data_IF_102333749270
#
_entry.id   IF_102333749270
#
_cell.length_a   1.000
_cell.length_b   1.000
_cell.length_c   1.000
_cell.angle_alpha   90.00
_cell.angle_beta   90.00
_cell.angle_gamma   90.00
#
_symmetry.space_group_name_H-M   'P 1'
#
loop_
_entity.id
_entity.type
_entity.pdbx_description
1 polymer ?
#
# COMPACT_ATOMS: atom_id res chain seq x y z
N UNK A 1 -7.71 -23.38 -29.45
CA UNK A 1 -6.50 -22.91 -28.71
C UNK A 1 -7.09 -21.88 -27.74
N UNK A 2 -7.26 -21.99 -26.16
CA UNK A 2 -7.53 -20.98 -25.22
C UNK A 2 -6.73 -20.10 -25.25
N UNK A 3 -7.88 -18.73 -25.19
CA UNK A 3 -6.91 -17.17 -25.41
C UNK A 3 -6.65 -16.60 -23.81
N UNK A 4 -5.37 -15.74 -23.93
CA UNK A 4 -4.87 -15.01 -22.86
C UNK A 4 -6.32 -14.92 -21.71
N UNK A 5 -7.50 -14.13 -22.11
CA UNK A 5 -8.27 -14.14 -21.17
C UNK A 5 -9.66 -14.76 -20.90
N UNK A 6 -9.28 -16.25 -21.13
CA UNK A 6 -9.97 -17.51 -21.08
C UNK A 6 -9.31 -18.17 -20.16
N UNK A 7 -7.85 -17.48 -20.14
CA UNK A 7 -6.59 -18.40 -19.05
C UNK A 7 -6.71 -17.61 -17.56
N UNK A 8 -7.13 -15.94 -17.85
CA UNK A 8 -7.21 -15.36 -17.15
C UNK A 8 -8.76 -15.75 -15.77
N UNK A 9 -9.86 -15.86 -16.66
CA UNK A 9 -10.82 -16.25 -16.36
C UNK A 9 -10.98 -17.66 -15.72
N UNK A 10 -9.80 -18.46 -15.46
CA UNK A 10 -10.06 -20.19 -15.32
C UNK A 10 -8.85 -20.27 -14.14
N UNK A 11 -8.32 -19.28 -14.07
CA UNK A 11 -7.15 -19.50 -13.44
C UNK A 11 -6.71 -18.48 -12.26
N UNK A 12 -7.27 -17.47 -12.49
CA UNK A 12 -7.21 -16.20 -11.71
C UNK A 12 -7.97 -16.31 -11.00
N UNK A 13 -8.12 -15.73 -9.64
CA UNK A 13 -9.31 -15.43 -8.51
C UNK A 13 -9.98 -14.38 -8.81
N UNK A 14 -11.06 -13.84 -9.41
CA UNK A 14 -11.68 -12.74 -9.64
C UNK A 14 -12.20 -11.88 -8.37
N UNK A 15 -11.16 -10.76 -8.33
CA UNK A 15 -11.73 -9.42 -6.87
C UNK A 15 -12.98 -8.69 -7.54
N UNK A 16 -13.54 -8.93 -8.64
CA UNK A 16 -14.38 -8.27 -9.09
C UNK A 16 -15.42 -9.16 -9.95
N UNK A 17 -16.87 -8.93 -9.98
CA UNK A 17 -17.72 -9.90 -10.96
C UNK A 17 -18.20 -9.28 -11.78
N UNK A 18 -17.25 -7.80 -12.54
CA UNK A 18 -17.22 -7.69 -13.94
C UNK A 18 -15.68 -7.04 -14.28
N UNK A 19 -14.79 -8.01 -14.32
CA UNK A 19 -13.42 -7.41 -15.03
C UNK A 19 -13.62 -6.76 -15.87
N UNK A 20 -12.54 -5.86 -16.60
CA UNK A 20 -12.49 -5.21 -17.29
C UNK A 20 -12.19 -5.91 -18.75
N UNK A 21 -11.52 -7.29 -18.56
CA UNK A 21 -10.88 -8.38 -19.42
C UNK A 21 -9.69 -7.28 -20.61
N UNK A 22 -9.29 -6.45 -20.37
CA UNK A 22 -8.22 -5.43 -21.20
C UNK A 22 -6.88 -6.57 -21.08
N UNK A 23 -6.61 -6.61 -22.49
CA UNK A 23 -4.72 -7.27 -22.76
C UNK A 23 -4.25 -6.17 -22.71
N UNK A 24 -3.71 -6.12 -22.29
CA UNK A 24 -1.96 -5.30 -22.34
C UNK A 24 -1.26 -5.71 -22.38
N UNK A 25 -0.36 -4.98 -23.75
CA UNK A 25 0.87 -5.63 -24.36
C UNK A 25 2.43 -4.69 -24.06
N UNK A 26 1.93 -3.63 -23.81
CA UNK A 26 2.92 -2.24 -22.79
C UNK A 26 2.09 -1.29 -22.76
N UNK A 27 2.82 -0.63 -21.54
CA UNK A 27 2.26 0.53 -21.10
C UNK A 27 3.68 1.60 -21.05
N UNK A 28 3.46 2.82 -21.71
CA UNK A 28 4.62 3.84 -21.97
C UNK A 28 3.70 5.46 -21.41
N UNK A 29 4.75 6.11 -20.46
CA UNK A 29 3.94 7.63 -20.34
C UNK A 29 2.30 7.16 -19.87
N UNK A 30 1.31 7.89 -20.18
CA UNK A 30 0.01 7.98 -19.66
C UNK A 30 -1.16 6.96 -20.38
N UNK A 31 -0.26 5.78 -21.49
CA UNK A 31 -0.97 5.47 -22.14
C UNK A 31 -0.80 3.68 -21.80
N UNK A 32 -1.75 2.62 -21.95
CA UNK A 32 -1.50 1.39 -21.69
C UNK A 32 -1.93 1.11 -23.46
N UNK A 33 -1.35 -0.06 -24.04
CA UNK A 33 -1.52 -0.27 -25.56
C UNK A 33 -2.07 -1.93 -25.56
N UNK A 34 -3.16 -2.08 -26.19
CA UNK A 34 -3.44 -3.45 -26.52
C UNK A 34 -2.55 -3.96 -27.55
N UNK A 35 -2.68 -5.69 -27.38
CA UNK A 35 -1.80 -6.38 -28.75
C UNK A 35 -2.38 -5.67 -30.25
N UNK A 36 -3.28 -5.15 -30.65
CA UNK A 36 -3.75 -4.88 -31.55
C UNK A 36 -3.34 -3.27 -31.68
N UNK A 37 -2.70 -2.42 -30.97
CA UNK A 37 -2.36 -1.29 -30.93
C UNK A 37 -3.06 -0.11 -30.64
N UNK A 38 -4.11 -0.75 -30.24
CA UNK A 38 -4.58 0.21 -29.28
C UNK A 38 -4.50 0.88 -28.66
N UNK A 39 -4.63 2.41 -27.91
CA UNK A 39 -4.22 3.03 -26.95
C UNK A 39 -5.71 3.65 -26.01
N UNK A 40 -5.51 3.24 -25.07
CA UNK A 40 -5.74 3.50 -23.82
C UNK A 40 -5.62 4.56 -23.13
N UNK A 41 -5.54 5.53 -22.71
CA UNK A 41 -5.65 6.72 -21.41
C UNK A 41 -5.72 6.18 -20.25
N UNK A 42 -4.51 5.88 -19.39
CA UNK A 42 -4.69 5.45 -18.12
C UNK A 42 -4.82 6.41 -17.03
N UNK A 43 -6.34 6.57 -16.89
CA UNK A 43 -6.59 7.89 -15.83
C UNK A 43 -6.96 7.19 -14.70
N UNK A 44 -6.62 5.79 -14.14
CA UNK A 44 -7.04 5.28 -13.09
C UNK A 44 -5.34 5.35 -12.32
N UNK A 45 -4.38 5.10 -12.94
CA UNK A 45 -3.10 5.20 -12.59
C UNK A 45 -2.80 3.85 -11.53
N UNK A 46 -3.25 2.59 -12.00
CA UNK A 46 -3.16 1.74 -10.48
C UNK A 46 -3.33 1.80 -9.44
N UNK A 47 -4.78 2.78 -9.29
CA UNK A 47 -5.23 3.59 -7.96
C UNK A 47 -4.43 4.40 -7.07
N UNK A 48 -3.90 5.16 -8.29
CA UNK A 48 -2.74 6.33 -8.20
C UNK A 48 -1.40 6.09 -7.06
N UNK A 49 -0.94 4.89 -8.15
CA UNK A 49 0.46 4.35 -7.91
C UNK A 49 1.66 4.84 -9.11
N UNK A 50 0.81 4.79 -10.43
CA UNK A 50 2.16 5.34 -11.28
C UNK A 50 1.68 6.66 -11.60
N UNK A 51 2.39 7.82 -10.76
CA UNK A 51 1.87 8.68 -10.33
C UNK A 51 3.37 9.88 -11.67
N UNK A 52 4.25 9.35 -12.27
CA UNK A 52 5.36 9.73 -13.09
C UNK A 52 4.84 9.00 -14.22
N UNK A 53 3.57 8.75 -14.86
CA UNK A 53 3.60 7.59 -15.93
C UNK A 53 4.24 6.08 -16.02
N UNK A 54 3.87 5.26 -16.39
CA UNK A 54 4.34 4.09 -17.09
C UNK A 54 5.62 4.05 -17.76
N UNK A 55 6.86 2.92 -17.35
CA UNK A 55 8.09 2.92 -18.07
C UNK A 55 8.90 4.06 -17.68
N UNK A 56 8.48 4.97 -16.70
CA UNK A 56 9.51 6.34 -16.75
C UNK A 56 11.20 6.33 -17.03
N UNK A 57 11.39 6.50 -18.10
CA UNK A 57 12.97 6.49 -18.55
C UNK A 57 14.25 6.01 -17.49
N UNK A 58 14.03 7.55 -16.62
CA UNK A 58 15.03 7.10 -15.35
C UNK A 58 15.12 6.27 -14.24
N UNK A 59 13.50 5.97 -14.26
CA UNK A 59 13.50 4.86 -13.17
C UNK A 59 13.94 3.56 -13.65
N UNK A 60 13.72 3.20 -15.15
CA UNK A 60 13.99 2.02 -16.02
C UNK A 60 15.58 1.84 -15.93
N UNK A 61 16.24 2.97 -16.26
CA UNK A 61 17.78 3.20 -15.83
C UNK A 61 17.92 2.65 -14.91
N UNK A 62 17.62 3.25 -13.65
CA UNK A 62 17.98 2.89 -12.13
C UNK A 62 18.35 1.60 -11.87
N UNK A 63 16.46 0.62 -12.28
CA UNK A 63 16.54 -0.44 -12.19
C UNK A 63 17.49 -1.50 -12.67
N UNK A 64 18.05 -1.30 -14.30
CA UNK A 64 18.66 -1.95 -14.64
C UNK A 64 20.25 -1.82 -14.46
N UNK A 65 20.58 -0.57 -13.89
CA UNK A 65 21.75 -0.24 -12.89
C UNK A 65 21.46 -1.29 -11.92
N UNK A 66 20.95 -1.39 -11.14
CA UNK A 66 20.61 -1.98 -9.95
C UNK A 66 20.96 -3.68 -9.51
N UNK A 67 20.05 -3.92 -11.15
CA UNK A 67 19.76 -5.23 -11.50
C UNK A 67 21.49 -6.09 -11.92
N UNK A 68 22.43 -5.34 -12.39
CA UNK A 68 23.57 -5.52 -12.94
C UNK A 68 24.17 -5.72 -11.48
N UNK A 69 24.02 -5.14 -10.58
CA UNK A 69 24.66 -5.45 -9.13
C UNK A 69 24.17 -6.44 -8.29
N UNK A 70 22.87 -6.60 -7.61
CA UNK A 70 21.84 -6.95 -6.51
C UNK A 70 20.49 -6.78 -6.80
N UNK A 71 19.55 -7.77 -6.43
CA UNK A 71 18.04 -7.42 -6.33
C UNK A 71 17.84 -7.78 -5.01
N UNK A 72 18.01 -8.72 -4.49
CA UNK A 72 17.62 -9.17 -3.12
C UNK A 72 18.96 -9.91 -2.09
N UNK A 73 19.16 -9.05 -0.95
CA UNK A 73 20.23 -9.29 -0.16
C UNK A 73 19.51 -10.65 0.83
N UNK A 74 18.99 -9.95 1.59
CA UNK A 74 18.43 -10.65 2.84
C UNK A 74 17.14 -9.64 3.09
N UNK A 75 16.20 -10.28 4.23
CA UNK A 75 15.15 -9.74 4.86
C UNK A 75 15.26 -9.18 6.22
N UNK A 76 16.50 -9.02 6.54
CA UNK A 76 16.98 -8.67 7.84
C UNK A 76 18.07 -8.07 7.80
N UNK A 77 17.39 -6.39 8.37
CA UNK A 77 18.10 -4.99 8.16
C UNK A 77 19.65 -5.21 8.53
N UNK A 78 20.50 -5.93 8.28
CA UNK A 78 21.92 -6.40 8.61
C UNK A 78 22.86 -6.18 7.84
N UNK A 79 22.55 -5.55 6.09
CA UNK A 79 23.38 -5.10 5.66
C UNK A 79 23.02 -3.73 4.93
N UNK A 80 24.25 -2.99 5.17
CA UNK A 80 24.08 -1.57 4.55
C UNK A 80 24.05 -1.90 2.72
N UNK A 81 22.50 -1.61 2.54
CA UNK A 81 22.22 -1.53 1.17
C UNK A 81 22.30 -0.09 0.28
N UNK A 82 23.19 0.38 -0.44
CA UNK A 82 22.52 1.44 -0.92
C UNK A 82 21.83 2.30 -1.06
N UNK A 83 21.09 1.82 -1.85
CA UNK A 83 20.10 1.84 -2.70
C UNK A 83 18.84 2.65 -1.43
N UNK A 84 18.83 1.72 -0.20
CA UNK A 84 17.50 1.49 1.08
C UNK A 84 18.33 2.65 1.87
N UNK A 85 19.72 2.66 2.26
CA UNK A 85 20.20 4.00 2.80
C UNK A 85 20.34 5.39 2.11
N UNK A 86 20.82 5.65 1.14
CA UNK A 86 20.16 6.53 0.24
C UNK A 86 18.65 6.98 -0.10
N UNK A 87 18.10 6.26 0.14
CA UNK A 87 16.67 6.70 -0.56
C UNK A 87 15.98 7.27 1.27
N UNK A 88 16.32 6.40 2.40
CA UNK A 88 16.48 6.66 3.82
C UNK A 88 16.53 8.05 3.55
N UNK A 89 17.67 8.69 3.83
CA UNK A 89 18.25 10.13 3.71
C UNK A 89 17.85 10.87 3.00
N UNK A 90 17.37 10.80 2.06
CA UNK A 90 16.46 11.38 1.12
C UNK A 90 15.05 11.80 1.46
N UNK A 91 14.91 10.56 1.98
CA UNK A 91 13.42 10.81 2.44
C UNK A 91 13.17 11.75 3.82
N UNK A 92 14.16 11.16 4.71
CA UNK A 92 14.28 12.11 5.55
C UNK A 92 14.52 13.89 5.99
N UNK A 93 15.15 13.94 4.63
CA UNK A 93 15.35 15.67 4.16
C UNK A 93 14.43 16.14 3.72
N UNK A 94 13.32 15.43 3.54
CA UNK A 94 11.86 15.85 3.16
C UNK A 94 10.70 16.03 4.55
N UNK A 95 11.20 15.50 5.13
CA UNK A 95 10.26 15.40 6.49
C UNK A 95 10.47 16.23 7.59
N UNK A 96 9.22 16.57 8.06
CA UNK A 96 10.02 17.48 9.72
C UNK A 96 10.53 16.45 10.19
N UNK A 97 11.58 17.05 10.88
CA UNK A 97 12.83 17.04 11.89
C UNK A 97 12.24 15.92 12.87
N UNK A 98 11.24 15.61 13.74
CA UNK A 98 10.99 14.73 14.31
C UNK A 98 10.70 13.55 13.58
N UNK A 99 10.27 13.34 12.35
CA UNK A 99 10.55 12.36 11.65
C UNK A 99 11.95 11.99 11.06
N UNK A 100 12.51 11.18 12.09
CA UNK A 100 14.28 10.79 11.59
C UNK A 100 14.57 9.23 11.18
N UNK A 101 13.53 8.24 11.21
CA UNK A 101 13.84 6.85 11.23
C UNK A 101 12.72 6.36 10.19
N UNK A 102 13.09 5.67 9.51
CA UNK A 102 12.26 4.54 8.34
C UNK A 102 12.54 3.42 8.43
N UNK A 103 11.49 2.66 8.84
CA UNK A 103 11.21 1.63 8.47
C UNK A 103 10.15 1.12 6.89
N UNK A 104 11.25 0.33 5.66
CA UNK A 104 10.90 -0.38 4.56
C UNK A 104 10.26 -1.28 4.37
N UNK A 105 8.93 -1.51 3.90
CA UNK A 105 7.67 -2.75 3.57
C UNK A 105 7.61 -2.62 2.25
N UNK A 106 6.81 -3.88 1.31
CA UNK A 106 6.37 -3.38 0.47
C UNK A 106 5.09 -3.23 -0.33
N UNK A 107 4.24 -2.88 1.15
CA UNK A 107 2.75 -2.36 0.87
C UNK A 107 1.85 -1.31 1.64
N UNK A 108 1.25 -0.48 1.19
CA UNK A 108 0.70 0.14 2.25
C UNK A 108 -0.05 -0.02 3.71
N UNK A 109 -0.72 -1.75 3.22
CA UNK A 109 -1.11 -2.36 4.44
C UNK A 109 -0.06 -2.47 5.20
N UNK A 110 1.46 -3.17 4.72
CA UNK A 110 2.00 -3.56 5.90
C UNK A 110 2.70 -2.39 6.57
N UNK A 111 3.06 -1.00 5.89
CA UNK A 111 2.68 0.55 6.40
C UNK A 111 2.41 0.39 7.14
N UNK A 112 1.06 0.09 7.60
CA UNK A 112 -0.33 -0.01 8.57
C UNK A 112 -0.18 -0.58 9.63
N UNK A 113 0.44 -2.15 9.39
CA UNK A 113 0.79 -2.84 9.98
C UNK A 113 2.12 -2.29 11.21
N UNK A 114 2.89 -1.89 10.48
CA UNK A 114 4.43 -1.30 11.09
C UNK A 114 3.57 -0.27 12.06
N UNK A 115 2.74 0.86 11.49
CA UNK A 115 2.50 1.88 12.49
C UNK A 115 2.06 1.53 13.50
N UNK A 116 0.67 0.90 13.64
CA UNK A 116 0.23 -0.06 14.45
C UNK A 116 0.76 -0.44 15.57
N UNK A 117 1.74 -1.60 15.46
CA UNK A 117 2.64 -1.95 16.18
C UNK A 117 3.40 -1.01 16.85
N UNK A 118 4.39 0.02 16.09
CA UNK A 118 5.38 0.84 16.56
C UNK A 118 4.18 1.73 17.55
N UNK A 119 2.90 2.20 17.55
CA UNK A 119 2.01 3.08 18.20
C UNK A 119 1.66 2.61 19.54
N UNK A 120 1.57 0.87 19.64
CA UNK A 120 1.44 -0.05 20.94
C UNK A 120 2.90 -0.54 21.55
N UNK A 121 3.60 -0.06 20.77
CA UNK A 121 4.96 -0.83 21.46
C UNK A 121 5.74 0.20 22.10
N UNK A 122 5.51 1.92 21.48
CA UNK A 122 6.14 3.09 22.42
C UNK A 122 5.42 3.40 23.12
N UNK A 123 3.95 3.65 23.51
CA UNK A 123 3.23 3.95 24.22
C UNK A 123 2.99 2.77 25.23
N UNK A 124 3.16 1.52 25.03
CA UNK A 124 2.21 0.39 25.90
C UNK A 124 0.83 0.24 25.85
N UNK A 125 0.19 1.03 25.04
CA UNK A 125 -1.39 1.32 25.08
C UNK A 125 -1.83 -0.18 24.10
N UNK A 126 -3.38 -0.33 24.08
CA UNK A 126 -3.95 -1.28 23.55
C UNK A 126 -4.99 -0.88 22.92
N UNK A 127 -5.57 0.13 23.16
CA UNK A 127 -6.36 0.82 22.47
C UNK A 127 -6.39 1.70 20.76
N UNK A 128 -6.92 1.32 19.92
CA UNK A 128 -6.92 2.22 18.45
C UNK A 128 -7.70 2.86 18.41
N UNK A 129 -7.74 3.80 18.13
CA UNK A 129 -8.87 4.76 17.48
C UNK A 129 -9.30 5.11 15.85
N UNK A 130 -10.06 4.50 15.35
CA UNK A 130 -9.95 4.84 13.58
C UNK A 130 -11.24 5.69 13.32
N UNK A 131 -11.38 5.78 11.98
CA UNK A 131 -12.15 6.67 11.70
C UNK A 131 -13.38 5.87 10.57
N UNK A 132 -14.62 6.06 10.84
CA UNK A 132 -15.56 5.62 9.74
C UNK A 132 -15.15 6.45 8.76
N UNK A 133 -15.55 5.07 7.95
CA UNK A 133 -15.24 5.70 6.05
C UNK A 133 -13.54 5.66 5.84
N UNK A 134 -12.35 5.03 6.85
CA UNK A 134 -11.36 5.13 6.65
C UNK A 134 -10.71 3.87 5.85
N UNK A 135 -9.43 3.99 4.84
CA UNK A 135 -8.97 2.94 4.27
C UNK A 135 -7.58 2.63 4.73
N UNK A 136 -7.11 1.61 5.11
CA UNK A 136 -5.46 1.15 5.47
C UNK A 136 -5.20 0.17 5.11
N UNK A 137 -6.07 -1.00 4.39
CA UNK A 137 -5.63 -1.80 3.68
C UNK A 137 -5.96 -3.25 4.15
N UNK A 138 -6.04 -4.41 3.64
CA UNK A 138 -6.67 -5.45 3.62
C UNK A 138 -6.13 -6.30 4.48
N UNK A 139 -4.95 -6.44 5.24
CA UNK A 139 -4.23 -7.51 6.41
C UNK A 139 -5.06 -7.47 7.20
N UNK A 140 -5.47 -8.64 7.97
CA UNK A 140 -5.88 -8.31 8.72
C UNK A 140 -5.70 -7.31 10.27
N UNK A 141 -4.66 -6.82 10.26
CA UNK A 141 -4.49 -5.65 11.39
C UNK A 141 -4.61 -4.42 10.64
N UNK A 142 -4.68 -4.10 9.21
CA UNK A 142 -5.02 -2.68 8.58
C UNK A 142 -6.41 -2.98 8.36
N UNK A 143 -7.36 -4.25 8.55
CA UNK A 143 -8.57 -4.41 7.95
C UNK A 143 -9.27 -3.71 9.22
N UNK A 144 -8.25 -4.49 10.23
CA UNK A 144 -9.27 -3.89 11.64
C UNK A 144 -9.56 -2.48 12.03
N UNK A 145 -8.51 -1.78 11.21
CA UNK A 145 -8.75 -0.56 11.33
C UNK A 145 -9.64 0.47 10.08
N UNK A 146 -9.92 -0.33 9.16
CA UNK A 146 -11.15 -0.08 8.37
C UNK A 146 -12.31 0.06 8.54
N UNK A 147 -12.96 1.46 8.22
CA UNK A 147 -14.04 2.35 8.59
C UNK A 147 -15.23 1.84 7.75
N UNK A 148 -14.82 1.12 7.28
CA UNK A 148 -16.21 0.55 6.46
C UNK A 148 -16.55 -1.13 6.66
N UNK A 149 -17.93 -1.39 7.02
CA UNK A 149 -18.63 -3.12 7.31
C UNK A 149 -18.13 -3.62 6.32
N UNK A 150 -19.00 -3.28 5.40
CA UNK A 150 -18.76 -4.05 3.86
C UNK A 150 -17.52 -5.11 3.47
N UNK A 151 -16.39 -4.44 4.16
CA UNK A 151 -14.99 -4.85 3.40
C UNK A 151 -14.62 -6.25 4.75
N UNK A 152 -15.00 -6.03 6.03
CA UNK A 152 -14.14 -6.52 7.03
C UNK A 152 -15.36 -7.45 7.85
N UNK A 153 -16.71 -7.26 7.08
CA UNK A 153 -17.93 -8.17 8.06
C UNK A 153 -17.19 -9.43 8.08
N UNK A 154 -17.25 -9.98 6.88
CA UNK A 154 -16.87 -11.25 6.49
C UNK A 154 -15.78 -12.08 7.05
N UNK A 155 -14.43 -11.35 7.73
CA UNK A 155 -13.41 -11.93 8.16
C UNK A 155 -13.04 -11.63 9.33
N UNK A 156 -14.41 -11.72 10.41
CA UNK A 156 -14.32 -11.02 12.17
C UNK A 156 -14.49 -12.63 12.43
N UNK A 157 -13.44 -12.81 14.13
CA UNK A 157 -12.85 -11.65 14.63
C UNK A 157 -11.46 -10.99 14.23
N UNK A 158 -11.24 -9.56 13.97
CA UNK A 158 -10.45 -8.79 13.97
C UNK A 158 -9.71 -8.36 15.05
N UNK A 159 -8.44 -7.36 15.33
CA UNK A 159 -7.90 -7.02 16.12
C UNK A 159 -9.10 -6.45 17.19
N UNK A 160 -9.15 -6.88 18.78
CA UNK A 160 -9.62 -6.29 19.80
C UNK A 160 -9.41 -5.05 19.77
N UNK A 161 -10.21 -4.26 20.61
CA UNK A 161 -10.11 -2.78 21.39
C UNK A 161 -9.77 -1.92 20.14
N UNK A 162 -10.16 -1.75 19.29
CA UNK A 162 -10.40 -1.09 18.06
C UNK A 162 -11.64 -0.44 17.86
N UNK A 163 -11.51 0.92 18.29
CA UNK A 163 -12.91 1.87 18.13
C UNK A 163 -13.22 2.55 17.01
N UNK A 164 -14.71 3.55 17.07
CA UNK A 164 -14.17 4.49 15.46
C UNK A 164 -14.94 5.59 15.53
N UNK A 165 -14.49 6.84 15.34
CA UNK A 165 -14.57 7.95 15.49
C UNK A 165 -15.25 8.49 14.31
N UNK A 166 -15.90 9.37 14.07
CA UNK A 166 -16.60 10.39 12.55
C UNK A 166 -15.46 11.26 12.30
N UNK A 167 -15.01 11.16 11.04
CA UNK A 167 -14.09 12.37 10.04
C UNK A 167 -14.90 13.46 10.63
N UNK A 168 -14.06 14.61 11.46
CA UNK A 168 -14.31 16.04 11.28
C UNK A 168 -15.50 16.05 12.35
N UNK A 169 -15.39 15.42 12.80
CA UNK A 169 -16.70 15.17 14.51
C UNK A 169 -15.73 15.75 15.88
N UNK A 170 -15.67 17.13 15.94
CA UNK A 170 -14.62 17.44 16.83
C UNK A 170 -14.95 17.09 18.56
N UNK A 171 -16.18 16.65 18.71
CA UNK A 171 -17.14 16.11 20.05
C UNK A 171 -16.44 14.25 20.21
N UNK A 172 -16.03 13.57 19.29
CA UNK A 172 -15.64 12.27 19.14
C UNK A 172 -14.40 12.49 19.40
N UNK A 173 -13.69 13.53 19.57
CA UNK A 173 -11.79 13.48 19.98
C UNK A 173 -12.24 13.07 21.57
N UNK A 174 -13.63 13.29 22.13
CA UNK A 174 -13.46 12.93 23.48
C UNK A 174 -13.23 11.67 23.66
N UNK A 175 -13.60 10.62 22.96
CA UNK A 175 -13.39 9.12 23.15
C UNK A 175 -11.55 8.77 23.08
N UNK A 176 -10.52 9.82 22.69
CA UNK A 176 -9.15 9.93 22.69
C UNK A 176 -8.92 9.35 24.05
N UNK A 177 -8.36 8.51 25.10
CA UNK A 177 -8.07 8.54 26.50
C UNK A 177 -6.86 8.20 26.76
N UNK A 178 -6.37 7.85 27.83
CA UNK A 178 -5.25 7.55 28.26
C UNK A 178 -4.99 5.94 27.90
N UNK A 179 -5.52 4.96 27.80
CA UNK A 179 -5.73 3.40 27.20
C UNK A 179 -5.45 3.93 25.25
N UNK A 180 -5.55 4.72 24.94
CA UNK A 180 -5.24 5.25 23.66
C UNK A 180 -4.00 5.38 23.05
N UNK A 181 -3.56 4.42 22.00
CA UNK A 181 -2.32 3.88 21.66
C UNK A 181 -1.83 4.76 20.14
N UNK A 182 -3.18 5.12 19.78
CA UNK A 182 -2.95 6.11 18.39
C UNK A 182 -4.66 5.83 17.54
#
# INVERSE_FOLDING_TARGET
>A
MVNLRQLFLLNNAQTSSTPRLLEIDRAEGLYLYAPDGKKYMDMVSGFAVSNIGHRHPRVIKAIKNQLDKYMHLTVYGEFVQAPQVKFAEKLISALPHNLNSVYFVNSGAEATEGALKLAKRFTGRKRIISCNHAYHGSTHGALSVMGNEYFKEAYRPLLPDIAFIDFNNISHLDEIDTDTAC
#
